data_IF_016199697667
#
_entry.id   IF_016199697667
#
_cell.length_a   1.000
_cell.length_b   1.000
_cell.length_c   1.000
_cell.angle_alpha   90.00
_cell.angle_beta   90.00
_cell.angle_gamma   90.00
#
_symmetry.space_group_name_H-M   'P 1'
#
loop_
_entity.id
_entity.type
_entity.pdbx_description
1 polymer ?
#
# COMPACT_ATOMS: atom_id res chain seq x y z
N UNK A 1 -13.28 -14.60 19.21
CA UNK A 1 -12.76 -13.45 19.30
C UNK A 1 -12.64 -12.44 17.90
N UNK A 2 -13.71 -11.63 17.26
CA UNK A 2 -14.20 -11.10 16.02
C UNK A 2 -13.48 -9.66 15.96
N UNK A 3 -12.25 -9.45 16.61
CA UNK A 3 -11.74 -7.74 16.52
C UNK A 3 -11.61 -7.47 14.70
N UNK A 4 -12.73 -6.57 14.69
CA UNK A 4 -12.54 -5.94 13.40
C UNK A 4 -12.05 -4.75 13.66
N UNK A 5 -10.53 -4.78 13.30
CA UNK A 5 -9.48 -3.10 13.45
C UNK A 5 -9.61 -2.40 12.53
N UNK A 6 -10.57 -1.84 12.95
CA UNK A 6 -11.17 -0.47 11.98
C UNK A 6 -9.70 0.97 11.95
N UNK A 7 -9.08 0.94 10.96
CA UNK A 7 -8.20 1.68 10.71
C UNK A 7 -8.66 3.37 9.99
N UNK A 8 -8.86 4.21 10.29
CA UNK A 8 -8.77 5.31 10.06
C UNK A 8 -7.64 5.81 9.90
N UNK A 9 -7.18 5.93 8.26
CA UNK A 9 -6.33 6.75 7.89
C UNK A 9 -6.78 8.12 7.02
N UNK A 10 -6.04 8.77 7.76
CA UNK A 10 -5.73 10.19 6.56
C UNK A 10 -5.32 9.82 5.96
N UNK A 11 -5.85 9.75 4.35
CA UNK A 11 -5.26 9.64 3.04
C UNK A 11 -5.53 10.73 2.21
N UNK A 12 -4.55 10.47 1.22
CA UNK A 12 -4.70 11.38 0.23
C UNK A 12 -5.79 10.85 -1.05
N UNK A 13 -6.48 11.47 -1.42
CA UNK A 13 -7.37 11.24 -2.71
C UNK A 13 -6.95 12.35 -4.11
N UNK A 14 -6.66 11.28 -5.38
CA UNK A 14 -6.47 11.71 -6.64
C UNK A 14 -7.45 11.64 -7.33
N UNK A 15 -8.04 12.36 -8.32
CA UNK A 15 -8.54 12.11 -9.21
C UNK A 15 -8.12 12.45 -10.62
N UNK A 16 -7.79 11.97 -11.40
CA UNK A 16 -7.09 12.48 -12.84
C UNK A 16 -8.02 11.22 -13.78
N UNK A 17 -8.23 11.85 -15.36
CA UNK A 17 -8.12 11.30 -16.59
C UNK A 17 -9.48 10.11 -16.26
N UNK A 18 -10.31 10.66 -15.47
CA UNK A 18 -11.95 9.38 -14.65
C UNK A 18 -11.56 8.18 -14.01
N UNK A 19 -10.47 8.15 -13.35
CA UNK A 19 -9.95 7.36 -12.45
C UNK A 19 -9.77 7.63 -10.80
N UNK A 20 -10.24 7.11 -9.69
CA UNK A 20 -9.91 7.94 -8.88
C UNK A 20 -8.84 6.80 -7.82
N UNK A 21 -7.67 7.51 -7.18
CA UNK A 21 -6.19 6.85 -6.64
C UNK A 21 -6.68 7.36 -4.86
N UNK A 22 -6.92 6.23 -4.47
CA UNK A 22 -7.10 6.73 -2.58
C UNK A 22 -5.45 6.21 -2.19
N UNK A 23 -4.82 6.96 -1.08
CA UNK A 23 -3.59 6.83 -0.69
C UNK A 23 -3.50 6.55 0.93
N UNK A 24 -3.11 5.31 1.51
CA UNK A 24 -3.94 5.08 2.61
C UNK A 24 -2.07 5.61 3.46
N UNK A 25 -2.24 5.66 4.29
CA UNK A 25 -0.99 6.33 5.12
C UNK A 25 -1.28 5.93 6.81
N UNK A 26 0.31 5.37 6.79
CA UNK A 26 0.25 5.05 8.67
C UNK A 26 1.98 5.65 9.29
N UNK A 27 1.67 4.85 10.70
CA UNK A 27 3.55 6.34 10.94
C UNK A 27 4.45 5.94 10.36
N UNK A 28 4.59 6.00 9.02
CA UNK A 28 6.14 5.87 8.36
C UNK A 28 5.57 6.12 6.39
N UNK A 29 4.48 6.58 6.82
CA UNK A 29 3.97 7.12 5.26
C UNK A 29 2.70 6.24 4.67
N UNK A 30 2.76 6.28 3.55
CA UNK A 30 2.14 5.61 2.57
C UNK A 30 2.00 3.89 3.00
N UNK A 31 1.05 3.42 3.33
CA UNK A 31 0.60 1.70 3.36
C UNK A 31 0.13 1.14 2.61
N UNK A 32 -0.91 2.02 1.57
CA UNK A 32 -1.76 1.06 0.78
C UNK A 32 -2.31 2.26 -0.33
N UNK A 33 -2.87 1.62 -1.39
CA UNK A 33 -2.99 2.37 -2.59
C UNK A 33 -4.64 1.68 -3.29
N UNK A 34 -5.64 2.28 -2.87
CA UNK A 34 -6.74 1.98 -3.46
C UNK A 34 -6.75 2.52 -5.12
N UNK A 35 -6.62 1.62 -6.25
CA UNK A 35 -7.03 2.83 -7.81
C UNK A 35 -7.81 1.28 -8.51
N UNK A 36 -8.70 1.78 -9.23
CA UNK A 36 -9.83 0.77 -9.93
C UNK A 36 -10.89 -0.05 -9.28
N UNK A 37 -10.83 0.12 -7.99
CA UNK A 37 -11.67 -0.26 -6.99
C UNK A 37 -10.91 -1.78 -6.52
N UNK A 38 -9.76 -1.98 -6.99
CA UNK A 38 -8.75 -2.42 -5.69
C UNK A 38 -7.71 -2.00 -4.88
N UNK A 39 -7.85 -2.27 -3.60
CA UNK A 39 -6.86 -1.96 -2.86
C UNK A 39 -5.13 -2.94 -2.81
N UNK A 40 -4.18 -1.97 -3.18
CA UNK A 40 -2.82 -2.46 -3.16
C UNK A 40 -2.27 -2.24 -1.65
N UNK A 41 -1.52 -2.82 -0.91
CA UNK A 41 -0.59 -3.39 0.30
C UNK A 41 0.57 -3.21 0.22
N UNK A 42 1.37 -1.97 0.47
CA UNK A 42 2.99 -1.54 0.44
C UNK A 42 3.20 -2.14 2.14
N UNK A 43 3.97 -3.04 1.51
CA UNK A 43 4.51 -4.45 2.59
C UNK A 43 6.11 -3.58 2.89
N UNK A 44 6.17 -3.11 3.73
CA UNK A 44 7.76 -2.02 3.84
C UNK A 44 8.51 -3.16 5.01
N UNK A 45 9.65 -3.43 4.67
CA UNK A 45 10.19 -3.74 5.82
C UNK A 45 11.00 -2.76 7.05
N UNK A 46 11.75 -3.41 7.74
CA UNK A 46 11.99 -2.74 9.05
C UNK A 46 12.93 -1.18 8.90
N UNK A 47 13.17 -1.17 7.67
CA UNK A 47 14.49 -0.06 7.17
C UNK A 47 13.10 1.08 6.50
N UNK A 48 11.85 0.68 6.59
CA UNK A 48 11.15 1.42 5.13
C UNK A 48 10.98 0.85 3.79
N UNK A 49 11.87 0.46 3.42
CA UNK A 49 11.93 -0.54 1.72
C UNK A 49 10.71 -0.95 1.83
N UNK A 50 10.24 -0.80 0.53
CA UNK A 50 9.01 -1.42 -0.40
C UNK A 50 9.00 -2.52 -0.13
N UNK A 51 9.49 -3.86 0.13
CA UNK A 51 9.76 -4.81 -0.50
C UNK A 51 8.34 -5.88 -1.26
N UNK A 52 7.52 -5.51 -1.22
CA UNK A 52 6.23 -6.07 -1.77
C UNK A 52 4.58 -5.64 -2.07
N UNK A 53 3.93 -5.93 -3.06
CA UNK A 53 2.66 -5.06 -3.52
C UNK A 53 1.99 -6.53 -3.79
N UNK A 54 1.34 -6.58 -2.60
CA UNK A 54 0.00 -7.63 -2.93
C UNK A 54 -1.49 -6.67 -2.81
N UNK A 55 -2.39 -7.42 -3.67
CA UNK A 55 -3.64 -6.86 -3.97
C UNK A 55 -4.44 -7.31 -2.75
N UNK A 56 -6.00 -6.59 -2.65
CA UNK A 56 -7.11 -7.24 -1.82
C UNK A 56 -7.66 -8.54 -2.12
N UNK A 57 -6.88 -9.92 -2.91
CA UNK A 57 -6.84 -11.15 -2.55
C UNK A 57 -5.36 -11.65 -2.26
N UNK A 58 -4.46 -10.79 -1.26
CA UNK A 58 -3.43 -11.61 -1.16
C UNK A 58 -2.55 -12.22 -2.37
N UNK A 59 -2.98 -12.09 -3.50
CA UNK A 59 -1.94 -12.02 -4.41
C UNK A 59 -0.74 -10.77 -4.55
N UNK A 60 0.18 -11.50 -5.10
CA UNK A 60 1.40 -10.53 -4.87
C UNK A 60 1.60 -10.43 -6.30
N UNK A 61 1.72 -8.87 -6.84
CA UNK A 61 1.51 -8.06 -7.82
C UNK A 61 2.86 -7.39 -8.09
N UNK A 62 3.51 -6.95 -7.24
CA UNK A 62 5.16 -7.31 -7.92
C UNK A 62 5.95 -7.11 -6.37
N UNK A 63 7.01 -7.75 -6.59
CA UNK A 63 8.46 -8.10 -5.79
C UNK A 63 9.57 -6.87 -6.10
N UNK A 64 9.89 -6.25 -5.14
CA UNK A 64 10.94 -5.55 -5.29
C UNK A 64 11.91 -5.72 -4.42
N UNK A 65 12.71 -6.83 -4.74
CA UNK A 65 14.40 -6.82 -4.16
C UNK A 65 15.26 -5.78 -4.36
N UNK A 66 15.89 -5.39 -3.64
CA UNK A 66 16.75 -3.90 -3.24
C UNK A 66 18.38 -5.03 -3.17
N UNK A 67 19.25 -4.40 -3.42
CA UNK A 67 20.59 -4.34 -3.50
C UNK A 67 21.21 -3.97 -2.01
N UNK A 68 21.79 -4.35 -1.55
CA UNK A 68 22.16 -4.16 -0.59
C UNK A 68 22.29 -1.80 0.30
N UNK A 69 23.62 -1.74 -1.61
CA UNK A 69 23.69 0.00 -1.71
C UNK A 69 22.62 0.82 -2.94
N UNK A 70 21.69 0.48 -3.20
CA UNK A 70 20.79 0.78 -3.89
C UNK A 70 20.94 0.23 -5.47
N UNK A 71 20.38 0.15 -6.55
CA UNK A 71 20.34 -0.79 -7.96
C UNK A 71 20.46 0.56 -8.31
#
# INVERSE_FOLDING_TARGET
MNGVTTVTIGGVYEYSGGAGKSYYTGPGGVVAMRSGGVVYYLLTDHLNSTARIVNSAGVIQADTYYYPYGG
#
